data_IF_195337223932
#
_entry.id   IF_195337223932
#
_cell.length_a   1.000
_cell.length_b   1.000
_cell.length_c   1.000
_cell.angle_alpha   90.00
_cell.angle_beta   90.00
_cell.angle_gamma   90.00
#
_symmetry.space_group_name_H-M   'P 1'
#
loop_
_entity.id
_entity.type
_entity.pdbx_description
1 polymer ?
#
# COMPACT_ATOMS: atom_id res chain seq x y z
N UNK A 1 0.06 14.02 -13.87
CA UNK A 1 0.69 14.92 -12.82
C UNK A 1 0.66 13.82 -12.11
N UNK A 2 1.33 13.98 -10.73
CA UNK A 2 1.39 13.33 -9.49
C UNK A 2 0.25 13.82 -8.94
N UNK A 3 -0.72 13.18 -8.40
CA UNK A 3 -2.13 13.44 -7.73
C UNK A 3 -2.00 13.68 -6.03
N UNK A 4 -2.79 15.12 -6.26
CA UNK A 4 -2.64 15.81 -4.65
C UNK A 4 -2.22 14.76 -3.62
N UNK A 5 -3.15 13.46 -3.15
CA UNK A 5 -2.88 12.94 -2.18
C UNK A 5 -1.78 11.82 -2.05
N UNK A 6 -1.00 11.79 -3.46
CA UNK A 6 0.10 10.86 -3.25
C UNK A 6 1.02 12.06 -2.69
N UNK A 7 0.99 12.93 -2.93
CA UNK A 7 2.11 14.02 -2.67
C UNK A 7 1.77 14.59 -0.82
N UNK A 8 0.43 14.43 -0.26
CA UNK A 8 0.81 14.40 1.18
C UNK A 8 0.76 13.13 1.90
N UNK A 9 0.90 11.63 1.04
CA UNK A 9 1.18 10.24 1.57
C UNK A 9 2.62 10.61 1.49
N UNK A 10 3.94 11.44 0.89
CA UNK A 10 4.87 11.12 1.00
C UNK A 10 5.57 12.14 2.63
N UNK A 11 4.69 12.69 2.63
CA UNK A 11 4.88 13.96 3.99
C UNK A 11 5.18 12.71 5.14
N UNK A 12 5.91 13.08 5.96
CA UNK A 12 5.78 12.59 7.35
C UNK A 12 4.23 12.72 8.26
N UNK A 13 3.97 11.50 8.83
CA UNK A 13 2.55 11.53 9.32
C UNK A 13 2.30 12.65 10.21
N UNK A 14 3.57 13.35 11.13
CA UNK A 14 3.25 13.83 12.24
C UNK A 14 3.22 15.88 11.48
N UNK A 15 3.20 15.06 9.86
CA UNK A 15 3.06 16.80 9.33
C UNK A 15 2.06 17.04 8.04
N UNK A 16 1.23 15.92 8.55
CA UNK A 16 -0.29 15.85 7.92
C UNK A 16 -1.36 16.54 8.80
N UNK A 17 -2.14 17.73 7.57
CA UNK A 17 -3.55 18.22 8.62
C UNK A 17 -4.50 17.82 8.28
N UNK A 18 -5.65 17.69 9.26
CA UNK A 18 -6.77 17.10 9.08
C UNK A 18 -7.43 17.13 8.01
N UNK A 19 -7.09 18.20 6.99
CA UNK A 19 -7.71 18.73 5.77
C UNK A 19 -6.94 17.95 4.79
N UNK A 20 -5.67 17.68 4.76
CA UNK A 20 -4.84 16.80 4.33
C UNK A 20 -5.19 15.34 4.19
N UNK A 21 -5.51 14.97 5.83
CA UNK A 21 -5.74 13.75 5.77
C UNK A 21 -6.98 13.27 5.30
N UNK A 22 -8.30 13.79 5.12
CA UNK A 22 -9.67 13.79 4.55
C UNK A 22 -9.02 13.81 2.96
N UNK A 23 -8.35 14.56 2.11
CA UNK A 23 -8.11 14.42 0.72
C UNK A 23 -7.81 12.94 0.54
N UNK A 24 -6.50 12.22 1.17
CA UNK A 24 -6.41 11.02 1.40
C UNK A 24 -7.50 9.96 1.49
N UNK A 25 -8.20 9.61 2.55
CA UNK A 25 -9.16 9.24 2.92
C UNK A 25 -10.14 9.35 1.83
N UNK A 26 -11.02 10.08 0.94
CA UNK A 26 -11.49 9.90 -0.16
C UNK A 26 -11.16 9.42 -1.05
N UNK A 27 -10.02 9.33 -1.65
CA UNK A 27 -9.16 8.80 -2.31
C UNK A 27 -9.04 6.98 -2.31
N UNK A 28 -9.16 6.89 -1.03
CA UNK A 28 -8.49 5.74 -0.33
C UNK A 28 -9.87 4.85 -0.52
N UNK A 29 -11.14 4.87 0.12
CA UNK A 29 -12.27 5.08 -0.12
C UNK A 29 -12.66 4.74 -1.31
N UNK A 30 -12.69 5.72 -2.01
CA UNK A 30 -12.72 4.80 -3.96
C UNK A 30 -12.24 4.08 -4.61
N UNK A 31 -11.00 3.64 -4.07
CA UNK A 31 -10.54 2.25 -4.49
C UNK A 31 -11.53 0.88 -4.15
N UNK A 32 -11.93 0.41 -5.11
CA UNK A 32 -13.01 -1.11 -4.58
C UNK A 32 -12.09 -2.26 -3.57
N UNK A 33 -10.89 -2.07 -3.90
CA UNK A 33 -10.35 -2.94 -2.78
C UNK A 33 -10.49 -2.63 -1.32
N UNK A 34 -10.94 -1.24 -0.96
CA UNK A 34 -11.05 -0.96 -0.28
C UNK A 34 -11.93 -0.03 0.28
N UNK A 35 -13.15 -0.58 -0.57
CA UNK A 35 -14.67 -0.19 0.35
C UNK A 35 -15.36 -0.82 1.02
N UNK A 36 -14.57 -1.95 1.52
CA UNK A 36 -15.28 -3.03 2.56
C UNK A 36 -14.47 -3.25 3.86
N UNK A 37 -13.21 -1.67 3.96
CA UNK A 37 -12.82 -1.70 5.05
C UNK A 37 -13.38 -1.03 5.77
N UNK A 38 -13.15 -1.34 7.21
CA UNK A 38 -13.47 -0.20 8.55
C UNK A 38 -13.52 1.15 8.61
N UNK A 39 -14.25 1.99 7.98
CA UNK A 39 -13.77 3.82 8.16
C UNK A 39 -12.85 4.09 8.76
N UNK A 40 -12.66 3.26 10.52
CA UNK A 40 -11.41 3.50 11.28
C UNK A 40 -10.16 2.82 10.82
N UNK A 41 -10.11 1.70 9.97
CA UNK A 41 -9.07 1.07 8.95
C UNK A 41 -8.29 1.42 8.42
N UNK A 42 -9.04 2.71 7.91
CA UNK A 42 -8.87 3.58 6.85
C UNK A 42 -8.29 4.82 6.86
N UNK A 43 -8.53 5.45 8.10
CA UNK A 43 -8.23 6.41 8.80
C UNK A 43 -6.73 6.06 9.82
N UNK A 44 -6.59 5.04 9.79
CA UNK A 44 -5.54 4.36 10.41
C UNK A 44 -4.39 4.73 9.42
N UNK A 45 -4.82 3.79 8.44
CA UNK A 45 -4.07 4.00 7.02
C UNK A 45 -4.13 5.45 6.61
N UNK A 46 -4.70 6.41 6.39
CA UNK A 46 -4.30 8.19 6.29
C UNK A 46 -3.17 8.45 6.82
N UNK A 47 -3.23 8.21 8.32
CA UNK A 47 -2.53 9.12 9.27
C UNK A 47 -1.05 8.39 9.49
N UNK A 48 -0.96 7.42 8.81
CA UNK A 48 0.63 6.52 9.00
C UNK A 48 1.00 5.78 7.61
N UNK A 49 0.08 5.89 7.05
CA UNK A 49 0.79 5.42 5.77
C UNK A 49 1.79 5.97 4.86
N UNK A 50 2.28 5.41 3.71
CA UNK A 50 3.03 5.92 3.00
C UNK A 50 2.28 5.99 1.39
N UNK A 51 3.31 6.68 0.50
CA UNK A 51 2.74 6.05 -1.02
C UNK A 51 4.70 6.18 -1.43
N UNK A 52 4.77 5.07 -2.19
CA UNK A 52 5.90 4.48 -3.07
C UNK A 52 5.30 4.51 -4.57
N UNK A 53 5.95 5.06 -5.49
CA UNK A 53 5.77 5.01 -6.94
C UNK A 53 7.00 4.38 -7.31
N UNK A 54 7.16 2.92 -8.03
CA UNK A 54 7.86 1.87 -7.96
C UNK A 54 8.11 1.85 -9.50
N UNK A 55 9.72 1.75 -10.22
CA UNK A 55 9.96 1.46 -11.51
C UNK A 55 9.70 -0.24 -11.69
N UNK A 56 9.57 -0.01 -12.84
CA UNK A 56 9.36 -1.68 -13.45
C UNK A 56 10.77 -2.52 -12.61
N UNK A 57 10.37 -3.66 -12.50
CA UNK A 57 12.05 -4.51 -12.16
C UNK A 57 12.29 -4.42 -10.99
N UNK A 58 12.03 -3.65 -9.79
CA UNK A 58 11.91 -3.20 -8.32
C UNK A 58 11.62 -4.35 -7.73
N UNK A 59 12.48 -5.20 -6.88
CA UNK A 59 12.04 -6.18 -5.68
C UNK A 59 11.85 -5.19 -4.73
N UNK A 60 10.16 -5.67 -3.91
CA UNK A 60 10.18 -5.53 -2.71
C UNK A 60 10.48 -6.48 -1.52
N UNK A 61 10.61 -7.45 -1.87
CA UNK A 61 11.23 -8.28 -0.74
C UNK A 61 11.48 -9.51 -1.55
N UNK A 62 12.51 -10.47 -0.41
CA UNK A 62 12.96 -11.66 -1.05
C UNK A 62 12.21 -13.17 -0.24
N UNK A 63 12.01 -13.99 -0.73
CA UNK A 63 11.45 -15.01 -0.11
C UNK A 63 12.97 -15.57 1.12
N UNK A 64 12.17 -15.70 2.47
CA UNK A 64 13.03 -15.93 3.67
C UNK A 64 13.45 -14.68 3.79
N UNK A 65 12.95 -13.53 3.55
CA UNK A 65 13.30 -12.59 4.61
C UNK A 65 12.36 -11.96 5.32
N UNK A 66 12.57 -11.52 6.87
CA UNK A 66 11.63 -11.11 7.58
C UNK A 66 10.55 -9.93 6.68
N UNK A 67 9.29 -10.45 7.26
CA UNK A 67 8.85 -9.36 6.49
C UNK A 67 8.04 -8.22 8.19
N UNK A 68 8.64 -7.11 7.13
CA UNK A 68 8.71 -5.67 7.92
C UNK A 68 7.46 -4.87 8.27
N UNK A 69 6.58 -4.87 6.76
CA UNK A 69 5.74 -3.85 6.60
C UNK A 69 4.35 -5.31 5.48
N UNK A 70 3.24 -4.02 5.63
CA UNK A 70 2.32 -4.88 5.02
C UNK A 70 2.14 -3.38 3.52
N UNK A 71 1.60 -3.83 2.81
CA UNK A 71 0.97 -3.13 1.88
C UNK A 71 -0.42 -2.91 0.80
N UNK A 72 -0.52 -2.10 -0.14
CA UNK A 72 -1.77 -2.46 -1.04
C UNK A 72 -1.77 -2.01 -2.44
N UNK A 73 -2.01 -2.38 -3.55
CA UNK A 73 -1.35 -1.38 -5.03
C UNK A 73 -2.68 -0.74 -5.39
N UNK A 74 -2.38 0.75 -5.92
CA UNK A 74 -2.92 1.41 -6.20
C UNK A 74 -3.43 1.00 -7.81
N UNK A 75 -2.09 0.64 -8.09
CA UNK A 75 -1.93 0.92 -10.24
C UNK A 75 -0.75 -0.18 -10.09
N UNK A 76 -1.31 -0.55 -11.63
CA UNK A 76 -0.12 -1.39 -12.30
C UNK A 76 -0.21 -2.88 -11.38
N UNK A 77 0.91 -3.81 -11.57
CA UNK A 77 0.71 -5.51 -11.54
C UNK A 77 1.94 -5.93 -11.04
N UNK A 78 1.97 -6.55 -10.06
CA UNK A 78 3.37 -7.55 -9.73
C UNK A 78 3.71 -8.57 -9.97
N UNK A 79 4.73 -9.49 -10.26
CA UNK A 79 5.52 -10.44 -10.20
C UNK A 79 5.57 -11.25 -8.76
N UNK A 80 5.11 -12.13 -8.76
CA UNK A 80 5.14 -12.99 -7.23
C UNK A 80 6.22 -14.19 -8.13
N UNK A 81 7.42 -14.52 -7.39
CA UNK A 81 8.66 -15.60 -7.64
C UNK A 81 8.54 -16.65 -6.01
N UNK A 82 8.19 -17.54 -6.72
CA UNK A 82 8.68 -18.59 -5.43
C UNK A 82 9.85 -19.33 -5.71
N UNK A 83 10.86 -19.39 -5.41
CA UNK A 83 11.98 -20.49 -5.80
C UNK A 83 12.43 -21.66 -5.04
N UNK A 84 11.49 -22.10 -4.60
CA UNK A 84 10.86 -23.63 -4.00
C UNK A 84 9.47 -23.60 -3.70
N UNK A 85 8.96 -24.76 -4.46
CA UNK A 85 7.66 -25.15 -3.63
C UNK A 85 7.57 -25.85 -2.80
N UNK A 86 7.39 -26.15 -1.49
CA UNK A 86 6.77 -27.34 -0.86
C UNK A 86 5.63 -27.15 -1.33
N UNK A 87 5.08 -28.75 -1.45
CA UNK A 87 3.63 -28.96 -2.11
C UNK A 87 2.37 -28.50 -2.01
N UNK A 88 2.41 -28.16 -0.37
CA UNK A 88 1.32 -27.20 0.17
C UNK A 88 1.21 -25.73 0.44
N UNK A 89 1.89 -25.23 0.10
CA UNK A 89 1.28 -23.56 0.52
C UNK A 89 1.77 -22.78 -0.57
N UNK A 90 0.92 -22.95 -1.49
CA UNK A 90 0.78 -21.51 -1.77
C UNK A 90 -0.97 -20.59 -1.76
N UNK A 91 -1.04 -19.98 -1.37
CA UNK A 91 -2.04 -19.31 -0.93
C UNK A 91 -2.02 -17.69 -0.98
N UNK A 92 -2.53 -16.99 -2.23
CA UNK A 92 -2.85 -15.34 -2.42
C UNK A 92 -1.78 -14.70 -3.08
N UNK A 93 -2.46 -14.33 -4.14
CA UNK A 93 -1.70 -12.82 -4.71
C UNK A 93 -2.62 -11.75 -4.02
N UNK A 94 -2.14 -10.42 -3.77
CA UNK A 94 -2.14 -9.26 -3.79
C UNK A 94 -0.88 -8.47 -3.87
N UNK A 95 -1.14 -7.61 -4.53
CA UNK A 95 0.08 -6.46 -5.30
C UNK A 95 -0.30 -5.25 -4.73
N UNK A 96 1.05 -4.68 -3.86
CA UNK A 96 0.73 -3.91 -2.91
C UNK A 96 1.29 -2.54 -2.84
N UNK A 97 0.51 -0.81 -2.08
CA UNK A 97 1.57 0.09 -2.03
C UNK A 97 1.80 0.37 -0.71
N UNK A 98 2.78 0.89 -0.41
CA UNK A 98 2.93 0.54 1.46
C UNK A 98 2.41 1.80 2.15
N UNK A 99 1.49 1.13 3.19
CA UNK A 99 1.13 1.99 4.38
C UNK A 99 1.87 1.24 5.38
N UNK A 100 2.92 2.03 5.86
CA UNK A 100 3.74 1.99 6.98
C UNK A 100 5.24 1.55 6.72
#
# INVERSE_FOLDING_TARGET
>A
MVTEWAHIMDKRPADRTEEELEVIYNRLRSIDAFEKYHPSLLQQMCYFGYYEDLDKGVTLFRQGDKGTNWYAVLAGSLDVQVLQPSPEEVRLFMTLTKMF
#
